data_IF_048449290695
#
_entry.id   IF_048449290695
#
_cell.length_a   1.000
_cell.length_b   1.000
_cell.length_c   1.000
_cell.angle_alpha   90.00
_cell.angle_beta   90.00
_cell.angle_gamma   90.00
#
_symmetry.space_group_name_H-M   'P 1'
#
loop_
_entity.id
_entity.type
_entity.pdbx_description
1 polymer ?
#
# COMPACT_ATOMS: atom_id res chain seq x y z
N UNK A 1 8.86 -0.02 10.60
CA UNK A 1 9.49 0.32 9.27
C UNK A 1 7.87 1.43 8.54
N UNK A 2 8.44 1.76 7.70
CA UNK A 2 8.05 3.03 7.01
C UNK A 2 6.72 2.09 5.85
N UNK A 3 5.85 2.70 5.36
CA UNK A 3 4.73 2.21 4.33
C UNK A 3 5.90 1.78 3.49
N UNK A 4 5.49 0.60 3.26
CA UNK A 4 6.22 -0.45 1.72
C UNK A 4 6.17 0.06 0.48
N UNK A 5 5.57 0.91 0.11
CA UNK A 5 5.38 1.24 -1.37
C UNK A 5 5.70 3.36 -1.44
N UNK A 6 6.13 3.60 -0.35
CA UNK A 6 6.44 5.21 -0.39
C UNK A 6 7.55 5.70 -1.22
N UNK A 7 8.19 4.45 -1.12
CA UNK A 7 9.72 5.24 -1.97
C UNK A 7 9.58 4.58 -3.50
N UNK A 8 8.38 4.17 -3.89
CA UNK A 8 8.51 3.58 -5.51
C UNK A 8 9.12 4.46 -5.96
N UNK A 9 9.60 4.52 -6.89
CA UNK A 9 10.08 5.13 -7.84
C UNK A 9 8.99 5.91 -8.96
N UNK A 10 8.88 6.85 -10.37
CA UNK A 10 8.50 6.87 -10.99
C UNK A 10 8.64 6.05 -12.19
N UNK A 11 7.54 5.22 -12.66
CA UNK A 11 7.48 4.37 -13.84
C UNK A 11 7.72 5.24 -15.70
N UNK A 12 8.72 5.07 -16.07
CA UNK A 12 8.75 5.82 -17.27
C UNK A 12 7.89 4.97 -17.81
N UNK A 13 7.55 5.78 -19.23
CA UNK A 13 6.88 5.54 -20.65
C UNK A 13 7.37 4.76 -20.99
N UNK A 14 7.07 4.13 -22.17
CA UNK A 14 7.96 3.74 -23.41
C UNK A 14 8.82 4.13 -24.09
N UNK A 15 8.10 5.54 -24.02
CA UNK A 15 8.78 6.20 -24.96
C UNK A 15 9.88 7.78 -24.46
N UNK A 16 9.71 7.96 -23.40
CA UNK A 16 10.66 8.27 -22.49
C UNK A 16 11.77 6.80 -22.68
N UNK A 17 11.53 5.77 -22.50
CA UNK A 17 12.74 4.92 -21.88
C UNK A 17 13.51 4.58 -23.48
N UNK A 18 12.82 5.06 -24.90
CA UNK A 18 13.17 4.60 -25.83
C UNK A 18 14.30 6.19 -26.06
N UNK A 19 13.78 7.47 -25.98
CA UNK A 19 14.12 8.09 -26.43
C UNK A 19 15.55 8.45 -25.59
N UNK A 20 15.57 8.26 -24.62
CA UNK A 20 16.46 7.91 -22.99
C UNK A 20 17.77 7.14 -23.69
N UNK A 21 17.42 6.22 -24.16
CA UNK A 21 18.50 4.93 -24.39
C UNK A 21 19.22 4.96 -25.80
N UNK A 22 18.29 5.94 -26.87
CA UNK A 22 18.74 6.34 -27.85
C UNK A 22 19.43 7.57 -28.18
N UNK A 23 19.29 8.60 -27.59
CA UNK A 23 19.84 9.83 -27.21
C UNK A 23 21.19 10.06 -26.61
N UNK A 24 21.12 8.83 -25.63
CA UNK A 24 22.14 8.56 -25.05
C UNK A 24 23.62 7.95 -25.95
N UNK A 25 22.87 6.79 -26.66
CA UNK A 25 23.55 5.99 -27.44
C UNK A 25 23.83 6.89 -28.62
N UNK A 26 23.42 7.66 -29.39
CA UNK A 26 23.76 8.78 -30.25
C UNK A 26 24.82 9.61 -29.79
N UNK A 27 24.86 10.13 -28.26
CA UNK A 27 26.33 10.66 -27.89
C UNK A 27 27.57 9.91 -27.77
N UNK A 28 27.32 8.38 -27.35
CA UNK A 28 28.39 7.44 -27.00
C UNK A 28 28.99 7.11 -28.55
N UNK A 29 28.28 6.94 -29.29
CA UNK A 29 28.91 6.80 -30.78
C UNK A 29 29.38 8.09 -31.58
N UNK A 30 29.08 9.24 -30.92
CA UNK A 30 30.40 10.73 -31.25
C UNK A 30 31.20 10.57 -30.92
N UNK A 31 32.07 10.17 -30.15
CA UNK A 31 33.33 9.86 -29.14
C UNK A 31 33.99 9.06 -29.84
N UNK A 32 33.56 7.92 -30.58
CA UNK A 32 34.31 6.86 -31.32
C UNK A 32 33.41 6.65 -33.06
N UNK A 33 35.04 6.27 -33.57
CA UNK A 33 35.17 6.20 -34.97
C UNK A 33 34.92 4.58 -35.31
N UNK A 34 35.09 4.43 -37.02
CA UNK A 34 35.51 3.26 -37.08
C UNK A 34 33.52 2.24 -36.72
N UNK A 35 34.18 0.79 -36.58
CA UNK A 35 33.34 0.11 -35.98
C UNK A 35 33.20 -0.05 -34.18
N UNK A 36 34.23 0.71 -33.42
CA UNK A 36 33.49 0.91 -32.07
C UNK A 36 32.22 2.11 -31.95
N UNK A 37 31.89 3.08 -33.17
CA UNK A 37 30.75 3.81 -33.09
C UNK A 37 29.59 2.86 -32.96
N UNK A 38 29.38 2.09 -33.52
CA UNK A 38 28.22 1.28 -33.99
C UNK A 38 27.69 0.57 -32.66
N UNK A 39 28.94 -0.22 -32.17
CA UNK A 39 29.10 -0.78 -31.19
C UNK A 39 28.31 -0.53 -29.81
N UNK A 40 29.94 0.63 -29.71
CA UNK A 40 29.41 1.40 -28.11
C UNK A 40 27.92 1.89 -28.29
N UNK A 41 26.97 2.48 -29.52
CA UNK A 41 25.93 2.59 -29.54
C UNK A 41 25.02 1.98 -28.95
N UNK A 42 25.50 0.35 -29.71
CA UNK A 42 24.39 -0.61 -29.24
C UNK A 42 24.51 -0.91 -27.96
N UNK A 43 25.65 -1.02 -27.33
CA UNK A 43 25.79 -1.36 -26.11
C UNK A 43 24.96 -0.63 -24.70
N UNK A 44 25.14 1.17 -25.23
CA UNK A 44 24.80 2.06 -24.55
C UNK A 44 23.35 2.18 -24.36
N UNK A 45 22.68 1.73 -26.02
CA UNK A 45 21.11 1.44 -25.84
C UNK A 45 20.43 0.59 -25.43
N UNK A 46 21.27 -0.69 -25.13
CA UNK A 46 20.78 -1.90 -24.55
C UNK A 46 20.76 -1.83 -23.02
N UNK A 47 21.73 -1.41 -22.31
CA UNK A 47 21.63 -1.27 -20.96
C UNK A 47 21.26 -0.46 -20.39
N UNK A 48 21.03 1.12 -20.94
CA UNK A 48 19.71 2.00 -20.76
C UNK A 48 18.58 1.60 -20.63
N UNK A 49 18.37 0.92 -21.70
CA UNK A 49 16.83 -0.03 -21.97
C UNK A 49 16.85 -0.91 -20.87
N UNK A 50 17.49 -1.99 -20.74
CA UNK A 50 17.67 -2.99 -19.87
C UNK A 50 17.78 -2.37 -18.22
N UNK A 51 18.77 -1.77 -18.20
CA UNK A 51 18.68 -1.35 -16.56
C UNK A 51 17.98 -0.50 -15.86
N UNK A 52 17.10 0.24 -16.74
CA UNK A 52 15.38 1.14 -16.26
C UNK A 52 14.68 0.25 -16.31
N UNK A 53 14.24 -0.86 -17.23
CA UNK A 53 13.31 -1.97 -17.23
C UNK A 53 13.28 -2.98 -15.51
N UNK A 54 14.78 -3.07 -15.62
CA UNK A 54 15.35 -3.73 -14.44
C UNK A 54 15.09 -3.13 -13.23
N UNK A 55 15.10 -1.90 -13.07
CA UNK A 55 15.11 -1.03 -11.88
C UNK A 55 13.68 -1.30 -11.74
N UNK A 56 12.82 -0.53 -12.38
CA UNK A 56 11.13 -0.87 -12.19
C UNK A 56 10.56 -2.25 -11.48
N UNK A 57 11.65 -3.41 -11.97
CA UNK A 57 11.12 -4.18 -11.32
C UNK A 57 11.75 -4.81 -9.62
N UNK A 58 13.03 -4.03 -9.93
CA UNK A 58 13.82 -4.55 -8.39
C UNK A 58 13.39 -3.49 -7.12
N UNK A 59 12.78 -2.44 -7.67
CA UNK A 59 12.25 -1.10 -6.73
C UNK A 59 11.44 -1.43 -6.07
N UNK A 60 10.21 -2.45 -6.44
CA UNK A 60 9.22 -2.75 -6.17
C UNK A 60 9.56 -4.11 -5.42
N UNK A 61 8.59 -3.80 -3.49
CA UNK A 61 8.90 -4.83 -2.72
C UNK A 61 8.45 -6.38 -3.16
N UNK A 62 9.10 -7.02 -2.27
CA UNK A 62 8.90 -9.02 -2.69
C UNK A 62 7.07 -8.72 -2.05
N UNK A 63 6.26 -9.10 -2.36
CA UNK A 63 4.97 -9.13 -2.04
C UNK A 63 4.99 -10.28 -1.29
N UNK A 64 5.69 -11.20 -0.94
CA UNK A 64 5.37 -12.38 -0.08
C UNK A 64 5.98 -12.44 1.48
N UNK A 65 6.90 -11.25 1.25
CA UNK A 65 7.39 -10.82 2.48
C UNK A 65 6.39 -9.47 3.06
N UNK A 66 5.35 -8.96 2.66
CA UNK A 66 4.59 -8.14 3.11
C UNK A 66 3.90 -8.43 4.48
N UNK A 67 3.28 -7.51 4.94
CA UNK A 67 2.86 -7.54 6.50
C UNK A 67 1.09 -7.92 5.69
N UNK A 68 0.48 -9.00 6.18
CA UNK A 68 -0.72 -9.26 6.08
C UNK A 68 -1.66 -7.72 5.60
N UNK A 69 -1.48 -7.05 6.48
CA UNK A 69 -2.30 -6.09 6.70
C UNK A 69 -1.98 -5.24 5.31
N UNK A 70 -0.83 -4.57 4.85
CA UNK A 70 -0.37 -4.44 3.56
C UNK A 70 -0.81 -5.46 2.19
N UNK A 71 -0.75 -6.28 2.30
CA UNK A 71 -0.79 -7.10 1.80
C UNK A 71 -2.28 -7.16 0.81
N UNK A 72 -3.08 -7.17 2.00
CA UNK A 72 -5.13 -7.12 1.71
C UNK A 72 -5.39 -5.55 1.31
N UNK A 73 -4.68 -5.11 2.30
CA UNK A 73 -4.82 -3.32 1.52
C UNK A 73 -4.32 -3.30 -0.15
N UNK A 74 -3.24 -3.67 -0.07
CA UNK A 74 -2.49 -3.03 -1.51
C UNK A 74 -3.11 -3.79 -2.45
N UNK A 75 -4.12 -5.07 -2.23
CA UNK A 75 -4.77 -6.14 -2.87
C UNK A 75 -6.03 -5.51 -3.39
N UNK A 76 -6.89 -5.02 -2.05
CA UNK A 76 -7.92 -4.42 -2.62
C UNK A 76 -7.78 -2.80 -3.13
N UNK A 77 -6.89 -2.09 -3.23
CA UNK A 77 -6.68 -0.92 -3.97
C UNK A 77 -6.52 -1.15 -5.31
N UNK A 78 -5.45 -1.91 -5.82
CA UNK A 78 -5.61 -2.52 -7.38
C UNK A 78 -6.15 -2.59 -8.13
N UNK A 79 -7.71 -4.13 -6.82
CA UNK A 79 -8.15 -4.85 -7.60
C UNK A 79 -9.82 -3.57 -8.07
N UNK A 80 -9.44 -2.64 -7.48
CA UNK A 80 -10.81 -1.27 -7.69
C UNK A 80 -10.68 -0.66 -9.08
N UNK A 81 -9.49 -0.68 -9.36
CA UNK A 81 -8.86 0.33 -10.54
C UNK A 81 -8.46 -0.81 -11.85
N UNK A 82 -9.07 -2.17 -11.70
CA UNK A 82 -9.35 -2.43 -13.07
C UNK A 82 -10.55 -2.32 -13.71
N UNK A 83 -10.63 -1.02 -14.53
CA UNK A 83 -11.82 -0.73 -15.00
C UNK A 83 -11.89 -0.68 -16.58
N UNK A 84 -11.31 -2.11 -16.50
CA UNK A 84 -11.24 -2.43 -18.15
C UNK A 84 -12.10 -3.65 -18.62
N UNK A 85 -13.59 -3.46 -18.81
CA UNK A 85 -14.22 -4.95 -19.23
C UNK A 85 -13.80 -5.94 -19.76
N UNK A 86 -13.11 -5.86 -20.64
CA UNK A 86 -12.63 -6.85 -21.57
C UNK A 86 -11.03 -8.05 -21.19
N UNK A 87 -10.32 -7.11 -20.10
CA UNK A 87 -9.34 -7.69 -19.59
C UNK A 87 -9.57 -8.92 -18.36
N UNK A 88 -8.80 -10.19 -18.61
CA UNK A 88 -9.17 -11.41 -17.14
C UNK A 88 -9.19 -10.57 -16.10
N UNK A 89 -10.12 -10.76 -15.51
CA UNK A 89 -10.35 -10.66 -13.88
C UNK A 89 -9.27 -11.08 -13.12
N UNK A 90 -7.57 -10.56 -13.65
CA UNK A 90 -6.64 -10.58 -12.70
C UNK A 90 -6.22 -9.15 -11.60
N UNK A 91 -7.42 -8.97 -10.92
CA UNK A 91 -7.12 -8.18 -10.30
C UNK A 91 -6.11 -8.01 -9.32
N UNK A 92 -6.00 -7.22 -8.35
CA UNK A 92 -4.82 -6.80 -7.30
C UNK A 92 -3.13 -7.22 -7.22
N UNK A 93 -2.81 -7.51 -6.30
CA UNK A 93 -1.49 -7.76 -6.34
C UNK A 93 -0.83 -8.40 -7.44
N UNK A 94 -1.64 -9.65 -7.94
CA UNK A 94 -1.68 -10.42 -9.23
C UNK A 94 -1.14 -10.38 -10.05
N UNK A 95 -2.16 -9.11 -10.52
CA UNK A 95 -1.97 -8.25 -11.81
C UNK A 95 -0.53 -7.68 -11.69
N UNK A 96 -0.38 -7.41 -10.94
CA UNK A 96 0.58 -6.23 -10.55
C UNK A 96 2.15 -7.53 -10.83
N UNK A 97 2.13 -8.43 -10.64
CA UNK A 97 3.46 -9.43 -10.38
C UNK A 97 3.58 -9.84 -11.60
N UNK A 98 2.45 -10.03 -12.82
CA UNK A 98 2.45 -10.49 -14.17
C UNK A 98 3.00 -9.58 -14.94
N UNK A 99 2.33 -7.98 -15.15
CA UNK A 99 3.51 -6.87 -15.07
C UNK A 99 4.29 -6.79 -15.31
N UNK A 100 4.96 -6.66 -13.67
CA UNK A 100 6.51 -6.76 -13.26
C UNK A 100 6.94 -7.73 -13.80
N UNK A 101 6.57 -9.33 -14.20
CA UNK A 101 7.01 -9.88 -14.98
C UNK A 101 7.54 -9.66 -16.30
N UNK A 102 6.46 -9.40 -17.01
CA UNK A 102 6.40 -8.85 -18.36
C UNK A 102 7.53 -7.86 -18.52
N UNK A 103 7.84 -7.05 -17.80
CA UNK A 103 8.61 -5.85 -17.31
C UNK A 103 10.14 -6.48 -17.15
N UNK A 104 10.23 -7.38 -17.04
CA UNK A 104 11.43 -8.30 -16.59
C UNK A 104 12.10 -8.81 -17.75
N UNK A 105 10.98 -9.71 -18.51
CA UNK A 105 11.43 -9.90 -19.62
C UNK A 105 11.57 -9.28 -20.81
N UNK A 106 11.47 -8.12 -20.43
CA UNK A 106 11.61 -6.75 -21.71
C UNK A 106 13.04 -6.29 -21.18
N UNK A 107 13.23 -6.67 -20.41
CA UNK A 107 14.98 -5.88 -19.87
C UNK A 107 15.99 -7.45 -20.40
N UNK A 108 15.26 -8.68 -20.16
CA UNK A 108 16.44 -9.73 -20.47
C UNK A 108 16.23 -9.44 -22.15
N UNK A 109 15.16 -9.60 -22.62
CA UNK A 109 15.28 -9.60 -24.41
C UNK A 109 16.02 -8.52 -24.83
N UNK A 110 16.41 -7.20 -24.21
CA UNK A 110 17.00 -6.26 -24.67
C UNK A 110 18.40 -6.60 -24.56
N UNK A 111 18.63 -7.29 -23.24
CA UNK A 111 20.04 -7.93 -23.20
C UNK A 111 20.70 -8.82 -24.46
N UNK A 112 19.45 -10.04 -24.82
CA UNK A 112 19.54 -10.97 -25.53
C UNK A 112 19.81 -9.97 -27.03
N UNK A 113 19.23 -9.32 -27.19
CA UNK A 113 19.33 -8.20 -28.58
C UNK A 113 20.79 -7.73 -28.88
N UNK A 114 21.35 -7.37 -27.77
CA UNK A 114 22.34 -6.77 -27.72
C UNK A 114 23.70 -7.87 -27.79
N UNK A 115 23.02 -8.97 -27.57
CA UNK A 115 24.35 -9.89 -27.24
C UNK A 115 24.46 -10.73 -28.77
N UNK A 116 23.34 -10.94 -29.43
CA UNK A 116 23.05 -11.23 -30.73
C UNK A 116 23.58 -10.70 -31.41
N UNK A 117 23.45 -8.90 -31.67
CA UNK A 117 23.77 -7.96 -32.88
C UNK A 117 25.72 -7.72 -32.29
N UNK A 118 26.04 -7.86 -31.11
CA UNK A 118 27.23 -7.42 -31.37
C UNK A 118 28.64 -8.22 -31.88
N UNK A 119 28.66 -9.25 -31.43
CA UNK A 119 29.42 -10.20 -32.51
C UNK A 119 29.87 -10.00 -33.91
N UNK A 120 28.28 -9.42 -34.74
CA UNK A 120 27.95 -9.59 -35.88
C UNK A 120 28.23 -8.01 -36.42
N UNK A 121 28.52 -7.11 -35.36
CA UNK A 121 28.77 -5.71 -35.56
C UNK A 121 30.38 -5.40 -35.26
N UNK A 122 30.47 -6.14 -34.68
CA UNK A 122 32.54 -6.08 -34.83
C UNK A 122 32.86 -6.86 -35.95
N UNK A 123 32.53 -8.20 -36.53
CA UNK A 123 33.14 -8.48 -37.62
C UNK A 123 32.86 -8.46 -38.99
N UNK A 124 31.57 -7.45 -39.02
CA UNK A 124 31.15 -6.73 -40.82
C UNK A 124 32.12 -5.88 -41.06
N UNK A 125 31.74 -5.20 -42.10
CA UNK A 125 32.12 -4.70 -42.86
C UNK A 125 31.66 -2.89 -41.86
N UNK A 126 31.77 -1.63 -42.27
CA UNK A 126 31.24 -0.66 -41.52
C UNK A 126 29.82 -0.31 -41.57
N UNK A 127 29.25 -0.81 -42.96
CA UNK A 127 28.15 -0.26 -43.53
C UNK A 127 27.26 -1.29 -43.23
N UNK A 128 27.91 -2.51 -43.46
CA UNK A 128 27.30 -3.58 -42.84
C UNK A 128 26.83 -3.41 -41.00
N UNK A 129 27.90 -3.14 -40.21
CA UNK A 129 27.93 -3.01 -38.91
C UNK A 129 26.97 -1.72 -38.62
N UNK A 130 26.55 -0.59 -39.46
CA UNK A 130 25.72 0.72 -39.25
C UNK A 130 24.27 0.30 -39.64
N UNK A 131 24.06 -0.88 -40.80
CA UNK A 131 22.57 -1.44 -40.78
C UNK A 131 22.05 -2.62 -39.64
N UNK A 132 23.21 -3.46 -39.11
CA UNK A 132 22.71 -4.14 -38.00
C UNK A 132 22.57 -3.69 -36.92
N UNK A 133 23.58 -2.38 -36.20
CA UNK A 133 23.15 -1.61 -35.45
C UNK A 133 21.16 -0.60 -35.58
N UNK A 134 21.24 -0.41 -36.66
CA UNK A 134 19.46 -0.27 -36.79
C UNK A 134 18.77 -0.98 -36.78
N UNK A 135 19.08 -2.37 -36.67
CA UNK A 135 17.94 -3.55 -36.80
C UNK A 135 18.19 -3.87 -35.92
N UNK A 136 19.15 -3.68 -34.88
CA UNK A 136 19.11 -3.82 -33.26
C UNK A 136 18.55 -2.66 -32.24
N UNK A 137 18.37 -1.73 -33.00
CA UNK A 137 17.37 -0.28 -32.16
C UNK A 137 16.26 -0.86 -32.74
N UNK A 138 15.86 -0.59 -33.75
CA UNK A 138 14.37 -1.30 -34.42
C UNK A 138 13.75 -2.62 -33.06
N UNK A 139 14.33 -3.63 -32.89
CA UNK A 139 14.34 -4.87 -32.52
C UNK A 139 13.99 -4.14 -30.63
N UNK A 140 14.95 -3.14 -29.91
CA UNK A 140 14.90 -2.92 -28.66
C UNK A 140 13.84 -1.92 -28.79
N UNK A 141 13.69 -1.02 -29.11
CA UNK A 141 12.47 -0.11 -29.44
C UNK A 141 11.25 -0.95 -29.24
N UNK A 142 10.90 -2.24 -30.61
CA UNK A 142 9.84 -2.91 -30.43
C UNK A 142 9.50 -3.50 -28.87
N UNK A 143 10.77 -4.09 -28.20
CA UNK A 143 10.40 -4.37 -26.82
C UNK A 143 9.75 -4.17 -26.08
N UNK A 144 10.54 -2.77 -25.78
CA UNK A 144 10.29 -1.44 -25.18
C UNK A 144 8.30 -1.27 -25.21
N UNK A 145 7.98 -1.23 -26.56
CA UNK A 145 6.95 -0.90 -26.81
C UNK A 145 5.92 -2.10 -26.92
N UNK A 146 6.31 -3.24 -26.86
CA UNK A 146 5.43 -4.25 -26.37
C UNK A 146 4.88 -4.31 -24.62
N UNK A 147 5.61 -3.89 -24.22
CA UNK A 147 4.98 -3.93 -22.73
C UNK A 147 4.77 -2.15 -22.20
N UNK A 148 4.37 -1.54 -23.16
CA UNK A 148 3.95 -0.44 -23.21
C UNK A 148 2.70 -0.40 -21.79
N UNK A 149 2.22 -1.42 -21.73
CA UNK A 149 0.56 -1.06 -21.11
C UNK A 149 1.16 -2.26 -19.71
N UNK A 150 2.02 -2.21 -19.68
CA UNK A 150 2.66 -3.03 -18.73
C UNK A 150 3.12 -1.96 -17.57
N UNK A 151 4.10 -1.17 -18.21
CA UNK A 151 4.44 -0.15 -17.87
C UNK A 151 3.50 1.04 -17.37
N UNK A 152 2.59 1.42 -18.01
CA UNK A 152 1.50 2.05 -17.55
C UNK A 152 0.43 1.56 -16.61
N UNK A 153 0.52 0.13 -16.39
CA UNK A 153 -0.43 -0.43 -15.57
C UNK A 153 0.50 -0.47 -13.79
N UNK A 154 1.73 -0.67 -13.83
CA UNK A 154 2.78 -0.68 -12.85
C UNK A 154 2.76 0.43 -12.58
N UNK A 155 2.95 1.49 -13.02
CA UNK A 155 2.92 3.27 -12.69
C UNK A 155 1.95 3.69 -12.17
N UNK A 156 0.62 3.18 -12.93
CA UNK A 156 -0.82 3.41 -12.10
C UNK A 156 -0.76 2.43 -10.64
N UNK A 157 -0.91 1.71 -10.66
CA UNK A 157 -0.67 0.60 -9.13
C UNK A 157 0.28 1.52 -8.49
N UNK A 158 1.31 2.07 -8.60
CA UNK A 158 2.04 2.98 -8.10
C UNK A 158 1.92 4.24 -7.18
N UNK A 159 0.32 4.84 -7.83
CA UNK A 159 0.35 5.88 -7.80
C UNK A 159 -0.91 5.64 -7.13
N UNK A 160 -1.75 4.79 -6.88
CA UNK A 160 -2.69 4.04 -6.22
C UNK A 160 -2.44 3.87 -4.49
N UNK A 161 -1.02 3.43 -4.38
CA UNK A 161 -0.25 2.63 -3.40
C UNK A 161 0.32 3.40 -2.59
N UNK A 162 0.59 4.28 -3.31
CA UNK A 162 1.46 5.71 -2.33
C UNK A 162 0.08 6.79 -1.94
N UNK A 163 -0.95 6.76 -1.88
CA UNK A 163 -2.19 7.25 -1.59
C UNK A 163 -2.50 6.31 -0.18
N UNK A 164 -1.54 5.12 0.29
CA UNK A 164 -2.22 4.38 1.65
C UNK A 164 -1.86 5.19 2.84
N UNK A 165 -2.32 4.82 4.07
CA UNK A 165 -2.08 5.31 4.97
C UNK A 165 -0.53 4.85 5.57
N UNK A 166 0.01 5.95 6.15
CA UNK A 166 1.81 5.14 6.38
C UNK A 166 1.09 4.54 8.23
N UNK A 167 0.73 3.81 8.11
CA UNK A 167 0.66 2.50 9.23
C UNK A 167 1.60 1.59 9.49
N UNK A 168 2.01 1.65 11.15
CA UNK A 168 3.35 0.68 11.16
C UNK A 168 3.00 -0.40 12.09
N UNK A 169 2.90 -1.41 11.25
CA UNK A 169 2.42 -2.92 11.86
C UNK A 169 3.12 -3.76 13.14
N UNK A 170 4.59 -2.84 13.04
CA UNK A 170 5.62 -3.46 14.32
C UNK A 170 5.19 -2.39 15.16
N UNK A 171 4.07 -1.52 15.20
CA UNK A 171 4.01 -0.34 16.51
C UNK A 171 2.60 -1.16 17.10
N UNK A 172 2.63 -1.18 18.38
CA UNK A 172 1.20 -1.50 18.82
C UNK A 172 -0.40 -0.39 18.57
N UNK A 173 -1.32 -1.17 18.18
CA UNK A 173 -2.45 -0.62 17.34
C UNK A 173 -3.51 -1.01 18.47
N UNK A 174 -4.32 0.44 18.92
CA UNK A 174 -5.55 -0.07 19.29
C UNK A 174 -6.66 0.78 18.17
N UNK A 175 -7.66 0.03 17.51
CA UNK A 175 -8.57 0.10 16.84
C UNK A 175 -9.82 0.43 17.25
N UNK A 176 -10.62 1.82 17.13
CA UNK A 176 -11.64 1.82 17.22
C UNK A 176 -12.38 1.59 16.85
N UNK A 177 -13.76 0.96 16.97
CA UNK A 177 -15.39 0.71 16.00
C UNK A 177 -16.23 0.71 16.98
N UNK A 178 -17.69 0.85 15.86
CA UNK A 178 -18.97 1.38 16.44
C UNK A 178 -19.25 2.30 15.33
N UNK A 179 -21.35 2.31 15.78
CA UNK A 179 -21.83 2.93 14.87
C UNK A 179 -21.76 4.37 14.48
N UNK A 180 -21.86 4.81 13.42
CA UNK A 180 -21.60 6.22 13.30
C UNK A 180 -22.03 7.15 14.39
N UNK A 181 -21.38 8.61 14.69
CA UNK A 181 -21.76 9.37 16.01
C UNK A 181 -21.90 8.83 17.30
N UNK A 182 -21.37 7.73 17.50
CA UNK A 182 -20.74 7.08 19.22
C UNK A 182 -19.79 7.66 19.83
N UNK A 183 -19.04 9.24 19.11
CA UNK A 183 -17.98 9.66 19.23
C UNK A 183 -16.82 9.06 19.10
N UNK A 184 -16.41 8.42 18.26
CA UNK A 184 -15.16 7.22 17.64
C UNK A 184 -13.89 8.94 17.09
N UNK A 185 -14.35 9.26 16.72
CA UNK A 185 -13.28 10.17 16.09
C UNK A 185 -12.93 11.57 17.27
N UNK A 186 -14.00 11.70 17.96
CA UNK A 186 -14.27 12.38 19.02
C UNK A 186 -13.04 11.87 20.23
N UNK A 187 -13.15 11.16 20.50
CA UNK A 187 -12.15 10.09 21.64
C UNK A 187 -10.72 10.07 20.98
N UNK A 188 -10.25 9.57 19.50
CA UNK A 188 -9.47 9.55 18.92
C UNK A 188 -8.21 10.91 18.95
N UNK A 189 -9.49 11.91 18.56
CA UNK A 189 -8.59 13.39 18.66
C UNK A 189 -8.32 13.52 20.14
N UNK A 190 -8.88 13.32 21.17
CA UNK A 190 -8.90 13.76 22.56
C UNK A 190 -7.68 12.80 23.25
N UNK A 191 -7.51 11.80 22.70
CA UNK A 191 -6.18 10.68 22.97
C UNK A 191 -4.88 11.15 22.11
N UNK A 192 -5.00 11.52 21.14
CA UNK A 192 -3.82 11.91 20.11
C UNK A 192 -3.64 13.08 20.44
N UNK A 193 -1.79 13.58 19.70
CA UNK A 193 -1.24 14.33 19.55
C UNK A 193 -1.84 14.75 18.44
N UNK A 194 -1.74 16.27 18.72
CA UNK A 194 -2.71 17.16 17.32
C UNK A 194 -2.12 17.06 16.07
N UNK A 195 -1.51 16.00 15.13
CA UNK A 195 -1.32 15.65 14.03
C UNK A 195 -2.02 14.45 13.65
N UNK A 196 -2.96 14.07 13.63
CA UNK A 196 -3.76 12.39 13.23
C UNK A 196 -3.26 12.98 11.51
N UNK A 197 -3.02 11.41 11.26
CA UNK A 197 -2.41 11.68 9.73
C UNK A 197 -3.83 10.96 9.13
N UNK A 198 -4.54 11.78 8.33
CA UNK A 198 -6.09 11.17 7.48
C UNK A 198 -5.46 10.94 6.15
N UNK A 199 -5.66 9.29 6.34
CA UNK A 199 -5.53 9.01 4.51
C UNK A 199 -7.12 8.12 4.49
N UNK A 200 -7.20 8.91 3.23
CA UNK A 200 -8.44 7.98 2.57
C UNK A 200 -7.95 6.74 1.49
N UNK A 201 -8.61 5.90 1.97
CA UNK A 201 -9.19 4.81 1.14
C UNK A 201 -9.53 4.69 -0.05
N UNK A 202 -8.74 4.68 -1.06
CA UNK A 202 -8.98 4.90 -2.88
C UNK A 202 -10.19 4.04 -3.13
N UNK A 203 -11.32 4.60 -3.67
CA UNK A 203 -12.53 4.27 -4.05
C UNK A 203 -13.15 3.55 -2.65
N UNK A 204 -13.02 3.80 -1.77
CA UNK A 204 -14.27 3.65 -0.78
C UNK A 204 -14.57 5.44 -0.62
N UNK A 205 -15.56 5.53 0.47
CA UNK A 205 -15.93 6.81 0.57
C UNK A 205 -15.75 7.09 2.33
N UNK A 206 -14.95 5.97 2.56
CA UNK A 206 -13.90 5.91 3.81
C UNK A 206 -13.03 6.36 4.06
N UNK A 207 -13.01 7.08 5.17
CA UNK A 207 -11.34 7.89 5.81
C UNK A 207 -11.38 6.93 6.87
N UNK A 208 -9.56 6.33 6.89
CA UNK A 208 -9.16 5.99 7.88
C UNK A 208 -7.94 7.01 8.27
N UNK A 209 -8.25 6.97 9.57
CA UNK A 209 -7.55 8.43 10.62
C UNK A 209 -6.35 7.32 11.41
N UNK A 210 -5.28 7.99 11.65
CA UNK A 210 -4.08 7.15 12.36
C UNK A 210 -3.73 7.94 13.23
N UNK A 211 -4.14 7.80 14.10
CA UNK A 211 -3.49 9.32 15.56
C UNK A 211 -2.50 8.11 16.13
N UNK A 212 -1.31 8.74 17.09
CA UNK A 212 -0.33 8.23 17.79
C UNK A 212 -0.41 8.81 19.05
N UNK A 213 0.27 8.40 20.35
CA UNK A 213 0.39 8.78 21.36
C UNK A 213 1.28 7.77 21.76
N UNK A 214 2.40 8.67 22.93
CA UNK A 214 3.49 7.74 23.56
C UNK A 214 2.52 7.40 25.11
N UNK A 215 2.88 6.02 25.50
CA UNK A 215 2.84 5.23 26.84
C UNK A 215 4.19 4.95 27.19
N UNK A 216 4.79 5.57 28.09
CA UNK A 216 6.14 5.54 28.79
C UNK A 216 7.54 5.37 27.37
N UNK A 217 7.95 4.86 27.27
CA UNK A 217 9.09 4.63 25.94
C UNK A 217 8.56 3.74 24.44
N UNK A 218 7.32 3.37 24.62
CA UNK A 218 5.98 3.02 23.25
C UNK A 218 5.37 3.89 22.76
N UNK A 219 5.45 3.55 21.82
CA UNK A 219 4.12 4.38 20.81
C UNK A 219 3.69 3.60 20.23
N UNK A 220 2.44 3.72 20.36
CA UNK A 220 0.87 3.24 20.15
C UNK A 220 0.23 4.13 18.80
N UNK A 221 -0.47 3.27 18.02
CA UNK A 221 -1.52 3.67 16.95
C UNK A 221 -2.70 3.72 17.55
N UNK A 222 -3.22 4.29 17.63
CA UNK A 222 -5.12 4.32 17.36
C UNK A 222 -5.77 4.82 15.89
N UNK A 223 -6.18 3.76 15.27
CA UNK A 223 -7.63 4.10 14.30
C UNK A 223 -8.11 4.05 14.40
N UNK A 224 -9.06 5.09 13.34
CA UNK A 224 -10.53 5.49 13.55
C UNK A 224 -10.70 5.22 12.28
N UNK A 225 -11.72 3.70 11.88
CA UNK A 225 -12.12 2.97 10.95
C UNK A 225 -13.83 3.68 10.68
N UNK A 226 -14.46 4.75 10.22
CA UNK A 226 -15.26 4.85 10.15
C UNK A 226 -15.82 4.81 8.41
N UNK A 227 -17.16 4.12 8.38
CA UNK A 227 -17.56 3.12 7.43
C UNK A 227 -17.26 1.59 7.25
N UNK A 228 -15.93 1.43 7.59
CA UNK A 228 -15.71 -0.11 7.61
C UNK A 228 -16.03 -0.74 8.77
N UNK A 229 -15.75 -0.35 10.24
CA UNK A 229 -16.12 -1.05 11.16
C UNK A 229 -17.81 -0.29 11.92
N UNK A 230 -18.27 0.23 11.73
CA UNK A 230 -19.65 1.26 11.55
C UNK A 230 -20.90 0.48 11.33
N UNK A 231 -20.49 -0.98 10.66
CA UNK A 231 -21.81 -1.28 10.40
C UNK A 231 -22.16 -2.77 9.87
N UNK A 232 -23.06 -3.45 10.19
CA UNK A 232 -22.65 -5.45 9.67
C UNK A 232 -21.77 -5.68 8.49
N UNK A 233 -21.43 -6.95 8.40
CA UNK A 233 -20.50 -7.53 7.23
C UNK A 233 -21.59 -7.36 6.14
N UNK A 234 -22.77 -7.90 6.06
CA UNK A 234 -23.42 -7.80 4.90
C UNK A 234 -23.94 -6.75 3.99
N UNK A 235 -23.54 -5.35 4.64
CA UNK A 235 -24.05 -4.29 3.91
C UNK A 235 -22.56 -3.92 3.51
N UNK A 236 -21.77 -4.19 2.98
CA UNK A 236 -20.18 -4.03 3.20
C UNK A 236 -20.14 -4.39 1.36
N UNK A 237 -19.22 -3.50 0.99
CA UNK A 237 -18.77 -4.24 -0.71
C UNK A 237 -17.87 -4.56 -0.52
N UNK A 238 -17.25 -5.23 -1.47
CA UNK A 238 -15.89 -6.76 -1.40
C UNK A 238 -14.65 -5.70 -1.27
N UNK A 239 -14.40 -4.37 -1.66
CA UNK A 239 -13.41 -3.41 -1.24
C UNK A 239 -13.55 -3.51 0.41
N UNK A 240 -14.45 -2.77 0.91
CA UNK A 240 -15.12 -3.02 2.21
C UNK A 240 -14.68 -3.78 3.05
N UNK A 241 -15.08 -4.79 2.62
CA UNK A 241 -15.20 -6.38 3.43
C UNK A 241 -13.56 -6.50 3.30
N UNK A 242 -12.48 -5.91 2.58
CA UNK A 242 -11.38 -6.85 2.18
C UNK A 242 -10.31 -5.58 2.93
N UNK A 243 -10.49 -4.29 3.36
CA UNK A 243 -10.48 -3.15 3.92
C UNK A 243 -10.19 -3.42 5.42
N UNK A 244 -11.82 -4.06 5.79
CA UNK A 244 -11.88 -4.32 7.25
C UNK A 244 -11.13 -5.51 7.87
N UNK A 245 -11.22 -6.53 6.99
CA UNK A 245 -9.97 -7.83 7.07
C UNK A 245 -8.50 -7.37 7.23
N UNK A 246 -8.37 -6.30 6.55
CA UNK A 246 -6.91 -5.82 6.81
C UNK A 246 -6.78 -5.19 7.99
N UNK A 247 -7.94 -4.43 8.29
CA UNK A 247 -7.82 -3.83 9.95
C UNK A 247 -7.85 -5.15 10.54
N UNK A 248 -8.24 -6.15 10.44
CA UNK A 248 -8.29 -6.98 12.14
C UNK A 248 -6.79 -7.91 11.77
N UNK A 249 -6.21 -7.97 10.77
CA UNK A 249 -4.85 -8.25 11.01
C UNK A 249 -4.22 -7.07 12.01
N UNK A 250 -3.83 -6.06 11.88
CA UNK A 250 -3.43 -4.84 12.43
C UNK A 250 -3.89 -5.03 13.65
N UNK A 251 -5.11 -5.08 14.13
CA UNK A 251 -5.50 -4.63 15.53
C UNK A 251 -4.87 -5.47 16.69
N UNK A 252 -4.05 -4.63 17.76
CA UNK A 252 -3.73 -5.31 18.86
C UNK A 252 -4.71 -5.73 20.24
N UNK A 253 -5.42 -4.57 19.87
CA UNK A 253 -6.75 -4.28 20.81
C UNK A 253 -8.23 -3.67 20.22
N UNK A 254 -9.24 -3.96 20.20
CA UNK A 254 -10.29 -2.99 19.82
C UNK A 254 -11.18 -2.19 21.10
N UNK A 255 -11.19 -1.04 20.87
CA UNK A 255 -12.57 -0.35 21.43
C UNK A 255 -13.76 -0.32 20.37
N UNK A 256 -14.59 -1.24 21.15
CA UNK A 256 -16.17 -0.79 20.57
C UNK A 256 -17.06 0.45 21.33
N UNK A 257 -17.13 1.48 21.02
CA UNK A 257 -17.92 2.43 21.19
C UNK A 257 -19.62 2.27 20.96
N UNK A 258 -20.44 2.24 22.40
CA UNK A 258 -21.88 2.44 22.15
C UNK A 258 -22.67 3.64 22.81
N UNK A 259 -23.29 3.61 22.71
CA UNK A 259 -23.81 5.20 22.95
C UNK A 259 -25.54 4.58 23.55
N UNK A 260 -25.53 4.38 24.50
CA UNK A 260 -26.94 4.44 25.71
C UNK A 260 -27.85 5.16 25.68
N UNK A 261 -27.53 6.14 25.16
CA UNK A 261 -28.40 7.33 24.72
C UNK A 261 -29.43 7.01 23.61
N UNK A 262 -28.51 6.59 22.35
CA UNK A 262 -29.57 6.51 21.48
C UNK A 262 -29.28 8.15 20.84
N UNK A 263 -28.81 9.53 21.18
CA UNK A 263 -27.98 10.02 20.63
C UNK A 263 -27.27 10.14 18.94
N UNK A 264 -26.43 8.85 19.04
CA UNK A 264 -25.85 8.59 17.98
C UNK A 264 -27.00 8.56 16.28
N UNK A 265 -28.22 8.11 16.85
CA UNK A 265 -29.56 7.87 15.46
C UNK A 265 -29.51 6.29 15.64
N UNK A 266 -28.65 5.70 16.12
CA UNK A 266 -28.59 3.92 16.23
C UNK A 266 -29.61 3.46 17.55
N UNK A 267 -30.66 2.70 16.81
CA UNK A 267 -31.07 1.81 18.50
C UNK A 267 -29.96 0.88 19.14
N UNK A 268 -29.70 1.06 20.54
CA UNK A 268 -29.04 0.17 20.95
C UNK A 268 -28.84 -1.14 21.09
N UNK A 269 -29.88 -1.88 20.76
CA UNK A 269 -29.53 -3.26 20.31
C UNK A 269 -28.76 -3.47 18.80
N UNK A 270 -28.65 -2.69 18.08
CA UNK A 270 -28.35 -2.74 16.80
C UNK A 270 -26.75 -2.40 16.79
N UNK A 271 -26.28 -1.80 17.66
CA UNK A 271 -24.91 -1.18 18.99
C UNK A 271 -24.65 -2.57 19.07
N UNK A 272 -25.27 -2.94 19.80
CA UNK A 272 -24.85 -4.41 21.04
C UNK A 272 -24.69 -5.82 19.85
N UNK A 273 -25.34 -5.45 18.73
CA UNK A 273 -25.16 -6.85 17.88
C UNK A 273 -23.80 -6.66 17.08
N UNK A 274 -23.51 -5.36 16.42
CA UNK A 274 -22.48 -4.72 15.77
C UNK A 274 -21.11 -4.90 16.70
N UNK A 275 -21.02 -4.97 18.19
CA UNK A 275 -20.32 -5.29 18.78
C UNK A 275 -20.08 -6.48 19.13
N UNK A 276 -21.13 -7.25 19.22
CA UNK A 276 -20.80 -9.10 19.19
C UNK A 276 -20.64 -9.70 17.85
N UNK A 277 -20.55 -9.35 17.03
CA UNK A 277 -20.07 -9.21 15.69
C UNK A 277 -18.38 -9.19 15.62
N UNK A 278 -18.39 -8.16 16.23
CA UNK A 278 -16.78 -7.79 15.92
C UNK A 278 -15.95 -8.87 17.09
N UNK A 279 -16.92 -8.70 18.18
CA UNK A 279 -15.95 -9.44 19.20
C UNK A 279 -15.91 -11.36 19.01
N UNK A 280 -17.01 -11.56 17.63
CA UNK A 280 -16.56 -12.94 17.09
C UNK A 280 -15.30 -13.25 15.94
N UNK A 281 -15.36 -12.28 15.36
CA UNK A 281 -14.40 -11.67 14.14
C UNK A 281 -12.83 -11.59 14.74
N UNK A 282 -12.59 -10.52 15.78
CA UNK A 282 -10.82 -10.52 16.41
C UNK A 282 -10.76 -11.66 17.15
N UNK A 283 -9.31 -11.84 17.21
CA UNK A 283 -9.30 -13.17 17.79
C UNK A 283 -8.15 -11.75 18.97
N UNK A 284 -8.31 -10.63 18.94
CA UNK A 284 -7.53 -10.08 19.84
C UNK A 284 -8.63 -9.40 21.34
N UNK A 285 -8.27 -9.31 22.59
CA UNK A 285 -8.97 -8.50 23.03
C UNK A 285 -10.05 -7.22 22.72
N UNK A 286 -11.22 -7.10 22.83
CA UNK A 286 -12.35 -6.10 22.95
C UNK A 286 -13.09 -5.78 23.73
N UNK A 287 -12.61 -4.22 24.10
CA UNK A 287 -13.27 -3.33 25.21
C UNK A 287 -15.23 -3.31 25.05
N UNK A 288 -15.78 -3.06 25.28
CA UNK A 288 -16.83 -2.42 24.80
C UNK A 288 -16.91 -0.97 25.59
N UNK A 289 -16.60 0.00 25.50
CA UNK A 289 -16.94 1.56 26.46
C UNK A 289 -18.66 1.98 25.92
N UNK A 290 -18.86 2.64 27.02
CA UNK A 290 -20.22 3.31 26.68
C UNK A 290 -19.53 5.05 26.72
N UNK A 291 -19.92 5.36 25.76
CA UNK A 291 -19.66 6.79 25.62
C UNK A 291 -20.67 7.85 25.85
N UNK A 292 -20.56 8.87 25.69
CA UNK A 292 -21.89 10.08 26.46
C UNK A 292 -22.56 9.18 28.01
N UNK A 293 -20.96 8.89 28.66
CA UNK A 293 -22.20 8.26 30.29
C UNK A 293 -22.90 9.34 30.91
N UNK A 294 -22.46 10.97 30.77
CA UNK A 294 -23.34 11.94 30.87
C UNK A 294 -24.73 11.92 30.27
N UNK A 295 -24.85 10.98 29.71
CA UNK A 295 -26.39 10.92 29.33
C UNK A 295 -27.08 9.61 29.72
N UNK A 296 -26.54 8.81 29.13
CA UNK A 296 -27.09 7.80 29.73
C UNK A 296 -26.01 6.19 30.20
N UNK A 297 -26.31 5.55 31.06
CA UNK A 297 -25.23 4.51 31.06
C UNK A 297 -26.08 3.32 31.53
N UNK A 298 -27.42 2.90 30.73
CA UNK A 298 -28.42 1.94 30.90
C UNK A 298 -27.49 0.58 29.62
N UNK A 299 -26.67 0.26 29.90
CA UNK A 299 -26.48 -0.74 29.30
C UNK A 299 -24.70 -1.33 29.94
N UNK A 300 -24.71 -2.79 29.69
CA UNK A 300 -23.37 -3.48 30.48
C UNK A 300 -22.34 -3.13 29.24
N UNK A 301 -21.40 -2.49 29.92
CA UNK A 301 -19.80 -2.10 29.37
C UNK A 301 -18.91 -1.90 30.31
N UNK A 302 -17.84 -2.32 29.75
CA UNK A 302 -16.76 -2.52 30.31
C UNK A 302 -16.22 -1.52 30.78
N UNK A 303 -16.30 -0.19 30.18
CA UNK A 303 -16.01 1.18 30.90
C UNK A 303 -16.54 1.69 30.76
N UNK A 304 -17.14 3.19 30.98
CA UNK A 304 -17.89 4.34 30.83
C UNK A 304 -17.12 5.19 30.93
N UNK A 305 -17.57 6.40 29.45
CA UNK A 305 -17.02 7.73 29.44
C UNK A 305 -17.92 8.73 29.03
N UNK A 306 -17.49 9.69 28.83
CA UNK A 306 -17.91 11.33 28.59
C UNK A 306 -16.74 11.65 27.57
N UNK A 307 -16.44 11.91 26.48
CA UNK A 307 -15.51 12.72 26.04
C UNK A 307 -15.65 14.33 25.76
N UNK A 308 -16.84 14.16 25.91
CA UNK A 308 -17.64 15.89 26.17
C UNK A 308 -17.42 17.01 27.26
N UNK A 309 -17.08 15.99 28.16
CA UNK A 309 -17.33 16.60 29.68
C UNK A 309 -15.94 15.71 30.12
N UNK A 310 -14.93 15.25 29.15
CA UNK A 310 -13.68 14.81 29.80
C UNK A 310 -13.54 14.13 31.07
N UNK A 311 -14.74 13.19 31.07
CA UNK A 311 -15.26 12.03 32.04
C UNK A 311 -14.18 10.99 31.75
N UNK A 312 -13.73 10.15 32.61
CA UNK A 312 -12.81 8.90 32.18
C UNK A 312 -12.28 8.78 30.70
N UNK A 313 -11.56 9.86 29.92
CA UNK A 313 -11.06 9.62 29.20
C UNK A 313 -9.70 9.05 29.02
N UNK A 314 -9.14 9.08 29.85
CA UNK A 314 -7.62 8.52 29.94
C UNK A 314 -7.76 6.81 30.97
N UNK A 315 -8.87 6.69 31.70
CA UNK A 315 -9.20 5.74 31.97
C UNK A 315 -9.38 4.27 30.92
N UNK A 316 -10.29 5.29 29.99
CA UNK A 316 -10.48 3.99 29.38
C UNK A 316 -8.67 4.15 27.90
N UNK A 317 -8.40 4.90 27.90
CA UNK A 317 -7.12 4.86 27.06
C UNK A 317 -5.58 3.75 27.72
N UNK A 318 -5.74 4.14 29.10
CA UNK A 318 -4.69 3.25 29.74
C UNK A 318 -5.52 1.77 30.29
N UNK A 319 -6.79 1.16 29.84
CA UNK A 319 -7.13 0.62 29.98
C UNK A 319 -6.88 -0.77 28.03
N UNK A 320 -7.22 0.02 27.51
CA UNK A 320 -6.77 0.09 26.03
C UNK A 320 -5.67 -0.59 26.32
N UNK A 321 -4.33 0.36 26.38
CA UNK A 321 -2.89 -0.19 26.79
C UNK A 321 -3.00 -1.40 27.43
N UNK A 322 -3.52 -1.70 28.65
CA UNK A 322 -3.17 -2.77 29.48
C UNK A 322 -4.08 -3.99 28.18
N UNK A 323 -5.25 -4.21 27.50
CA UNK A 323 -5.56 -5.17 26.83
C UNK A 323 -4.82 -5.70 25.90
N UNK A 324 -3.58 -4.49 25.09
CA UNK A 324 -2.91 -4.69 23.82
C UNK A 324 -1.84 -5.40 24.63
N UNK A 325 -1.12 -5.44 26.00
CA UNK A 325 -0.22 -6.51 26.43
C UNK A 325 1.07 -6.20 25.78
N UNK A 326 1.26 -5.14 24.99
CA UNK A 326 2.45 -5.55 24.08
C UNK A 326 4.05 -5.53 25.45
N UNK A 327 4.82 -6.35 24.86
CA UNK A 327 6.12 -6.05 25.05
C UNK A 327 7.24 -6.05 23.87
N UNK A 328 7.71 -4.90 24.13
CA UNK A 328 8.63 -4.18 23.83
C UNK A 328 9.92 -5.69 23.32
N UNK A 329 10.13 -6.05 22.33
CA UNK A 329 11.26 -6.68 21.99
C UNK A 329 12.75 -5.75 22.62
N UNK A 330 13.49 -5.97 23.43
CA UNK A 330 14.42 -5.59 23.64
C UNK A 330 15.81 -5.93 23.19
N UNK A 331 16.84 -5.08 22.42
CA UNK A 331 17.71 -4.88 21.60
C UNK A 331 18.79 -6.58 22.32
N UNK A 332 19.22 -7.47 22.48
CA UNK A 332 19.92 -8.62 22.59
C UNK A 332 20.85 -8.07 22.68
N UNK A 333 21.52 -7.78 23.78
CA UNK A 333 22.53 -7.36 24.75
C UNK A 333 23.45 -8.44 24.82
N UNK A 334 24.17 -9.06 23.02
CA UNK A 334 24.63 -10.19 22.88
C UNK A 334 26.08 -9.94 23.57
N UNK A 335 26.22 -10.94 24.62
CA UNK A 335 27.62 -11.05 25.66
C UNK A 335 28.72 -11.69 24.63
#
# INVERSE_FOLDING_TARGET
MSQPFEDLPTTPTSEELVDKAFSRAARAGRAKSGHDAPLSMLQTASNIASDNLENVVSDWPDFDDLDPFYEELADAVIASNTTDDDAPDIGGIDAVRQHLSEINWASRKTSEIRDEYQGRIATGDIDTARKLRKQAFARIADVVEEVEGDLAAVGAARDDLKTLPDIRPDEPTIVVAGYPNVGKSTFVNAVTNARNETASYPFTTTEIRVGHFDDGHIRYQIVDTPGLLDRAPEERNDVEAQAASAVEHLADAVLVLVDASEECGYPLDLQLALRDDIEARFDVPVLTVCNKADRSRDVEADLYMSVTEDENVQGVLDAAVEAVDYEPELPYDGQ
#
